data_IF_117888883787
#
_entry.id   IF_117888883787
#
_cell.length_a   1.000
_cell.length_b   1.000
_cell.length_c   1.000
_cell.angle_alpha   90.00
_cell.angle_beta   90.00
_cell.angle_gamma   90.00
#
_symmetry.space_group_name_H-M   'P 1'
#
loop_
_entity.id
_entity.type
_entity.pdbx_description
1 polymer ?
#
# COMPACT_ATOMS: atom_id res chain seq x y z
N UNK A 1 2.98 23.73 22.95
CA UNK A 1 2.54 23.31 22.19
C UNK A 1 2.16 22.90 21.49
N UNK A 2 2.42 23.01 22.02
CA UNK A 2 2.27 22.10 21.10
C UNK A 2 1.69 21.38 20.42
N UNK A 3 1.89 21.93 20.54
CA UNK A 3 1.58 21.30 20.78
C UNK A 3 0.87 20.49 20.00
N UNK A 4 0.58 21.04 19.72
CA UNK A 4 0.53 20.04 19.48
C UNK A 4 0.30 19.08 18.97
N UNK A 5 0.20 18.51 18.86
CA UNK A 5 0.09 18.26 18.17
C UNK A 5 -0.13 17.19 17.60
N UNK A 6 -0.26 16.78 17.37
CA UNK A 6 -0.23 16.23 17.18
C UNK A 6 -0.92 15.62 16.71
N UNK A 7 -1.40 14.97 16.66
CA UNK A 7 -2.38 14.30 15.70
C UNK A 7 -2.53 14.22 14.26
N UNK A 8 -2.04 15.15 14.29
CA UNK A 8 -1.91 15.64 13.03
C UNK A 8 -1.03 14.31 11.50
N UNK A 9 -0.30 13.46 12.50
CA UNK A 9 0.22 12.64 11.75
C UNK A 9 -0.44 11.97 10.35
N UNK A 10 -2.11 11.68 10.56
CA UNK A 10 -2.64 11.53 9.42
C UNK A 10 -2.99 12.40 8.08
N UNK A 11 -2.66 13.89 8.29
CA UNK A 11 -2.79 15.06 7.38
C UNK A 11 -1.30 14.61 7.07
N UNK A 12 -0.37 13.82 7.03
CA UNK A 12 1.22 14.19 6.79
C UNK A 12 1.21 13.46 5.96
N UNK A 13 1.89 13.45 4.45
CA UNK A 13 2.43 12.64 3.64
C UNK A 13 3.38 11.87 3.92
N UNK A 14 3.62 10.86 3.86
CA UNK A 14 4.50 9.69 4.23
C UNK A 14 6.40 10.07 3.43
N UNK A 15 7.24 10.36 3.67
CA UNK A 15 8.18 10.52 3.05
C UNK A 15 9.12 9.25 2.79
N UNK A 16 9.73 9.57 2.07
CA UNK A 16 10.16 8.17 0.96
C UNK A 16 11.00 6.76 2.07
N UNK A 17 11.36 7.59 3.18
CA UNK A 17 12.14 6.55 4.58
C UNK A 17 11.70 6.10 4.70
N UNK A 18 10.10 6.90 5.23
CA UNK A 18 9.33 5.97 6.04
C UNK A 18 8.65 5.05 5.29
N UNK A 19 8.38 4.85 3.49
CA UNK A 19 7.79 4.17 2.93
C UNK A 19 8.50 2.80 2.44
N UNK A 20 10.35 3.47 2.81
CA UNK A 20 10.92 1.84 2.81
C UNK A 20 10.52 1.27 3.96
N UNK A 21 11.08 2.12 4.98
CA UNK A 21 10.90 1.36 6.20
C UNK A 21 9.55 0.45 6.73
N UNK A 22 8.45 0.97 5.86
CA UNK A 22 7.27 0.32 6.25
C UNK A 22 6.88 -0.96 5.44
N UNK A 23 7.80 -0.89 4.07
CA UNK A 23 8.19 -1.82 3.03
C UNK A 23 9.13 -3.50 3.98
N UNK A 24 10.36 -2.85 4.77
CA UNK A 24 11.24 -3.51 5.12
C UNK A 24 10.69 -4.14 6.17
N UNK A 25 10.22 -3.66 6.95
CA UNK A 25 9.11 -4.31 8.31
C UNK A 25 8.29 -4.77 7.97
N UNK A 26 7.29 -4.89 6.81
CA UNK A 26 6.19 -5.94 6.49
C UNK A 26 7.00 -7.21 5.88
N UNK A 27 8.21 -7.08 4.69
CA UNK A 27 8.73 -8.17 4.16
C UNK A 27 9.47 -8.74 5.32
N UNK A 28 10.10 -8.40 6.19
CA UNK A 28 10.51 -9.02 7.14
C UNK A 28 9.49 -9.72 8.49
N UNK A 29 8.63 -9.90 8.24
CA UNK A 29 7.29 -10.05 8.76
C UNK A 29 7.46 -11.81 8.58
N UNK A 30 8.52 -12.56 8.32
CA UNK A 30 8.15 -13.93 7.99
C UNK A 30 7.95 -14.17 6.28
N UNK A 31 7.54 -15.40 6.29
CA UNK A 31 6.57 -15.93 4.73
C UNK A 31 5.22 -14.86 4.10
N UNK A 32 5.69 -13.52 3.70
CA UNK A 32 4.86 -13.30 3.47
C UNK A 32 4.80 -13.15 1.43
N UNK A 33 3.13 -13.14 1.32
CA UNK A 33 2.93 -13.50 -0.14
C UNK A 33 3.09 -12.02 -0.69
N UNK A 34 3.07 -11.77 -2.10
CA UNK A 34 3.60 -10.51 -2.74
C UNK A 34 1.60 -9.73 -2.09
N UNK A 35 1.11 -10.79 -2.10
CA UNK A 35 -0.71 -10.32 -2.06
C UNK A 35 -0.62 -9.24 -0.94
N UNK A 36 0.28 -9.92 0.49
CA UNK A 36 0.34 -9.73 1.68
C UNK A 36 1.02 -8.40 1.52
N UNK A 37 2.25 -8.45 0.62
CA UNK A 37 2.68 -7.20 1.26
C UNK A 37 1.86 -6.10 0.05
N UNK A 38 1.08 -6.04 -0.56
CA UNK A 38 0.22 -4.94 -1.30
C UNK A 38 -0.99 -4.34 -0.15
N UNK A 39 -1.73 -5.81 0.12
CA UNK A 39 -2.78 -5.91 1.07
C UNK A 39 -2.13 -4.44 2.73
N UNK A 40 -1.03 -5.07 2.94
CA UNK A 40 -0.87 -4.35 4.17
C UNK A 40 -0.76 -2.66 3.96
N UNK A 41 0.38 -2.29 3.09
CA UNK A 41 0.24 -0.76 2.24
C UNK A 41 -1.53 -0.64 2.01
N UNK A 42 -2.30 -1.09 1.60
CA UNK A 42 -3.64 -0.80 1.45
C UNK A 42 -4.45 -0.31 2.98
N UNK A 43 -3.81 -1.18 3.50
CA UNK A 43 -4.54 -0.80 5.25
C UNK A 43 -3.70 -0.19 5.90
N UNK A 44 -2.71 0.59 5.85
CA UNK A 44 -1.51 1.01 6.44
C UNK A 44 -1.11 2.80 5.51
N UNK A 45 -1.72 3.23 4.73
CA UNK A 45 -1.11 4.71 4.28
C UNK A 45 -2.38 4.88 3.46
N UNK A 46 -2.27 6.05 3.69
CA UNK A 46 -3.35 7.23 2.22
C UNK A 46 -3.13 6.53 1.11
N UNK A 47 -3.86 6.78 0.08
CA UNK A 47 -3.71 6.99 -1.03
C UNK A 47 -2.91 7.09 -2.04
N UNK A 48 -2.41 8.48 -1.86
CA UNK A 48 -1.03 9.25 -2.39
C UNK A 48 -0.05 8.21 -2.02
N UNK A 49 0.28 7.65 -0.93
CA UNK A 49 0.96 7.02 0.12
C UNK A 49 1.14 5.82 -0.97
N UNK A 50 0.22 5.01 -0.59
CA UNK A 50 0.25 4.03 -1.69
C UNK A 50 0.67 3.55 -2.58
N UNK A 51 0.69 4.96 -3.37
CA UNK A 51 1.09 4.76 -5.13
C UNK A 51 2.75 4.78 -4.66
N UNK A 52 3.51 5.45 -3.79
CA UNK A 52 4.50 5.86 -3.92
C UNK A 52 5.20 4.13 -3.31
N UNK A 53 4.87 3.33 -2.26
CA UNK A 53 4.97 2.08 -2.03
C UNK A 53 4.50 1.06 -3.37
N UNK A 54 3.72 0.96 -3.75
CA UNK A 54 3.77 0.26 -4.74
C UNK A 54 4.67 0.47 -5.52
N UNK A 55 5.20 1.80 -6.37
CA UNK A 55 6.77 1.86 -6.93
C UNK A 55 7.87 1.29 -6.24
N UNK A 56 7.53 1.51 -4.90
CA UNK A 56 8.51 -0.14 -4.39
C UNK A 56 8.62 -1.31 -4.83
N UNK A 57 7.63 -1.68 -4.46
CA UNK A 57 7.45 -3.35 -4.66
C UNK A 57 7.89 -3.32 -6.41
N UNK A 58 7.32 -2.47 -6.82
CA UNK A 58 7.55 -2.70 -8.13
C UNK A 58 9.31 -2.84 -8.54
N UNK A 59 9.67 -2.08 -8.01
CA UNK A 59 11.17 -1.77 -8.65
C UNK A 59 12.05 -2.78 -7.66
N UNK A 60 11.35 -3.28 -6.86
CA UNK A 60 11.64 -4.79 -5.99
C UNK A 60 11.19 -6.14 -6.47
N UNK A 61 11.01 -6.09 -7.79
CA UNK A 61 10.36 -6.91 -8.50
C UNK A 61 9.32 -7.88 -7.89
N UNK A 62 8.40 -7.35 -7.03
CA UNK A 62 7.12 -8.46 -6.46
C UNK A 62 6.71 -7.91 -7.70
N UNK A 63 5.24 -9.12 -7.78
CA UNK A 63 4.29 -9.14 -8.46
C UNK A 63 3.12 -8.87 -7.88
N UNK A 64 2.85 -7.91 -8.62
CA UNK A 64 1.41 -7.14 -8.28
C UNK A 64 0.19 -7.77 -8.40
N UNK A 65 -0.20 -8.26 -9.46
CA UNK A 65 -1.20 -9.25 -9.74
C UNK A 65 -1.07 -10.75 -9.23
N UNK A 66 -0.45 -10.87 -8.21
CA UNK A 66 -0.70 -12.06 -7.05
C UNK A 66 -1.69 -12.24 -6.28
N UNK A 67 -2.14 -13.17 -6.33
CA UNK A 67 -3.46 -13.30 -5.56
C UNK A 67 -3.21 -14.50 -4.56
N UNK A 68 -4.59 -14.12 -3.66
CA UNK A 68 -5.36 -14.65 -2.67
C UNK A 68 -5.67 -16.02 -2.85
N UNK A 69 -6.00 -17.09 -1.86
CA UNK A 69 -6.21 -18.44 -1.76
C UNK A 69 -8.03 -18.48 -3.28
N UNK A 70 -8.25 -17.39 -2.81
CA UNK A 70 -9.15 -17.34 -4.20
C UNK A 70 -9.39 -16.98 -5.25
N UNK A 71 -8.26 -16.87 -5.39
CA UNK A 71 -7.90 -16.46 -6.96
C UNK A 71 -8.03 -14.98 -7.50
N UNK A 72 -8.57 -14.05 -6.48
CA UNK A 72 -8.27 -12.39 -6.32
C UNK A 72 -7.24 -11.67 -5.89
N UNK A 73 -6.97 -10.99 -6.87
CA UNK A 73 -5.88 -10.15 -6.38
C UNK A 73 -6.63 -9.09 -5.54
N UNK A 74 -5.27 -8.33 -4.86
CA UNK A 74 -5.63 -6.96 -4.18
C UNK A 74 -6.76 -5.92 -4.81
N UNK A 75 -6.02 -5.79 -5.85
CA UNK A 75 -7.02 -4.22 -6.19
C UNK A 75 -8.61 -5.40 -6.95
N UNK A 76 -8.83 -6.31 -6.89
CA UNK A 76 -10.14 -6.64 -7.14
C UNK A 76 -10.82 -6.57 -5.73
N UNK A 77 -10.15 -6.56 -4.52
CA UNK A 77 -10.70 -6.38 -3.04
C UNK A 77 -10.75 -4.99 -2.74
N UNK A 78 -9.72 -4.13 -3.01
CA UNK A 78 -10.15 -2.91 -3.10
C UNK A 78 -11.13 -2.29 -3.91
N UNK A 79 -11.53 -2.89 -5.28
CA UNK A 79 -12.73 -2.24 -5.77
C UNK A 79 -13.85 -2.94 -5.51
N UNK A 80 -14.19 -3.50 -4.64
CA UNK A 80 -15.52 -3.88 -3.55
C UNK A 80 -15.60 -3.15 -2.62
N UNK A 81 -14.72 -2.01 -2.10
CA UNK A 81 -15.19 -1.03 -1.34
C UNK A 81 -15.01 0.33 -1.94
N UNK A 82 -16.91 1.02 -1.18
CA UNK A 82 -16.48 2.33 -1.55
C UNK A 82 -15.46 3.23 -1.28
N UNK A 83 -14.82 3.28 -0.30
CA UNK A 83 -13.68 4.42 -0.36
C UNK A 83 -12.50 3.69 -0.83
N UNK A 84 -12.29 2.30 -1.18
CA UNK A 84 -10.84 2.19 -2.02
C UNK A 84 -10.92 2.69 -3.11
N UNK A 85 -11.91 3.34 -3.40
CA UNK A 85 -11.47 3.95 -4.81
C UNK A 85 -10.67 4.69 -5.29
N UNK A 86 -9.89 5.53 -4.17
CA UNK A 86 -9.05 6.35 -4.27
C UNK A 86 -7.10 5.20 -4.59
N UNK A 87 -7.54 4.27 -4.06
CA UNK A 87 -6.22 3.89 -4.14
C UNK A 87 -5.97 2.61 -5.23
N UNK A 88 -7.33 2.47 -6.14
CA UNK A 88 -7.04 1.82 -7.29
C UNK A 88 -5.53 2.62 -8.65
N UNK A 89 -5.72 4.03 -8.06
CA UNK A 89 -4.84 4.90 -8.92
C UNK A 89 -3.15 4.00 -9.19
N UNK A 90 -3.49 3.40 -8.02
CA UNK A 90 -1.75 2.73 -7.70
C UNK A 90 -1.53 1.29 -8.89
N UNK A 91 -2.11 0.60 -9.31
CA UNK A 91 -3.03 -0.33 -9.80
C UNK A 91 -1.96 -0.18 -11.21
N UNK A 92 -0.83 -0.90 -11.25
CA UNK A 92 -0.37 -0.43 -13.10
C UNK A 92 -1.13 -1.19 -14.39
N UNK A 93 -1.88 -1.80 -13.82
CA UNK A 93 -2.97 -2.77 -15.03
C UNK A 93 -4.38 -1.88 -14.87
N UNK A 94 -4.28 -0.73 -14.31
CA UNK A 94 -4.99 0.69 -14.40
C UNK A 94 -5.39 1.27 -15.65
N UNK A 95 -5.90 1.26 -16.59
CA UNK A 95 -5.88 2.37 -17.78
C UNK A 95 -7.05 2.80 -17.52
N UNK A 96 -6.66 4.37 -18.16
CA UNK A 96 -7.95 5.27 -17.88
C UNK A 96 -8.26 5.46 -18.72
#
# INVERSE_FOLDING_TARGET
MAGPTQPQVFDDAWDDSRIESFYLDQKNRGSRSDFDLIEAGYRGMRPEDFVRYIQVLTSAGHELMDTNGFGETVWDRIAQHTSGRAYLVANPGQTV
#
